data_IF_038870954075
#
_entry.id   IF_038870954075
#
_cell.length_a   1.000
_cell.length_b   1.000
_cell.length_c   1.000
_cell.angle_alpha   90.00
_cell.angle_beta   90.00
_cell.angle_gamma   90.00
#
_symmetry.space_group_name_H-M   'P 1'
#
loop_
_entity.id
_entity.type
_entity.pdbx_description
1 polymer ?
#
# COMPACT_ATOMS: atom_id res chain seq x y z
N UNK A 1 8.22 7.80 14.89
CA UNK A 1 7.88 7.64 13.78
C UNK A 1 6.18 6.33 14.57
N UNK A 2 5.36 6.67 12.92
CA UNK A 2 4.12 5.75 13.39
C UNK A 2 4.48 5.34 12.07
N UNK A 3 3.90 3.71 12.18
CA UNK A 3 3.79 2.36 10.87
C UNK A 3 2.87 2.14 10.49
N UNK A 4 2.87 1.54 9.03
CA UNK A 4 1.87 1.19 8.53
C UNK A 4 1.93 0.41 7.40
N UNK A 5 1.27 -0.81 7.58
CA UNK A 5 1.75 -2.03 6.56
C UNK A 5 0.87 -2.59 5.70
N UNK A 6 1.50 -2.89 4.67
CA UNK A 6 0.52 -4.13 3.26
C UNK A 6 1.68 -4.79 2.83
N UNK A 7 0.80 -5.73 2.79
CA UNK A 7 2.14 -6.79 1.77
C UNK A 7 1.23 -7.59 0.65
N UNK A 8 1.74 -7.76 -0.50
CA UNK A 8 1.10 -7.81 -1.60
C UNK A 8 2.29 -9.02 -2.16
N UNK A 9 1.46 -10.21 -2.99
CA UNK A 9 2.13 -10.92 -3.81
C UNK A 9 1.63 -10.23 -4.77
N UNK A 10 2.88 -9.87 -6.16
CA UNK A 10 3.09 -9.46 -7.61
C UNK A 10 2.62 -10.68 -8.58
N UNK A 11 1.61 -10.33 -8.48
CA UNK A 11 1.16 -11.17 -9.64
C UNK A 11 -0.02 -10.07 -10.52
N UNK A 12 -0.36 -10.48 -11.53
CA UNK A 12 -0.95 -9.63 -12.48
C UNK A 12 -2.51 -9.90 -12.04
N UNK A 13 -2.67 -8.91 -11.06
CA UNK A 13 -4.04 -8.76 -10.91
C UNK A 13 -5.36 -7.92 -10.83
N UNK A 14 -6.42 -8.71 -11.23
CA UNK A 14 -7.62 -7.92 -11.62
C UNK A 14 -8.24 -7.02 -10.63
N UNK A 15 -8.42 -6.38 -10.28
CA UNK A 15 -8.99 -4.86 -9.35
C UNK A 15 -10.58 -5.34 -9.99
N UNK A 16 -11.38 -5.58 -8.72
CA UNK A 16 -12.98 -5.90 -8.86
C UNK A 16 -13.58 -4.63 -9.13
N UNK A 17 -14.57 -4.30 -9.46
CA UNK A 17 -15.05 -2.96 -10.18
C UNK A 17 -15.73 -2.39 -9.16
N UNK A 18 -15.63 -2.80 -7.19
CA UNK A 18 -16.36 -2.12 -6.60
C UNK A 18 -15.46 -1.50 -5.38
N UNK A 19 -13.84 -1.96 -5.93
CA UNK A 19 -12.83 -0.90 -5.84
C UNK A 19 -12.45 0.40 -5.81
N UNK A 20 -12.08 1.18 -5.17
CA UNK A 20 -12.01 2.99 -5.47
C UNK A 20 -10.45 2.96 -5.45
N UNK A 21 -9.63 3.88 -6.36
CA UNK A 21 -8.55 4.05 -6.50
C UNK A 21 -8.07 4.09 -5.07
N UNK A 22 -8.38 4.86 -3.77
CA UNK A 22 -7.56 4.78 -2.65
C UNK A 22 -8.12 3.31 -1.78
N UNK A 23 -8.77 2.27 -2.30
CA UNK A 23 -9.36 1.26 -1.71
C UNK A 23 -9.19 0.09 -2.87
N UNK A 24 -8.35 -0.67 -3.53
CA UNK A 24 -8.73 -1.33 -4.13
C UNK A 24 -9.19 -2.46 -3.81
N UNK A 25 -9.65 -3.51 -4.14
CA UNK A 25 -10.21 -4.61 -4.23
C UNK A 25 -10.23 -5.28 -5.18
N UNK A 26 -9.09 -6.47 -4.29
CA UNK A 26 -9.03 -7.91 -5.51
C UNK A 26 -10.13 -8.87 -5.47
N UNK A 27 -10.04 -9.67 -6.93
CA UNK A 27 -10.70 -10.46 -7.31
C UNK A 27 -10.18 -11.74 -6.58
N UNK A 28 -8.98 -12.31 -5.90
CA UNK A 28 -8.34 -13.36 -5.92
C UNK A 28 -8.45 -14.58 -5.98
N UNK A 29 -9.06 -14.69 -7.31
CA UNK A 29 -9.45 -15.78 -7.88
C UNK A 29 -8.69 -16.81 -8.75
N UNK A 30 -7.37 -16.26 -9.10
CA UNK A 30 -6.26 -16.78 -9.69
C UNK A 30 -4.91 -16.49 -9.90
N UNK A 31 -3.67 -16.88 -9.67
CA UNK A 31 -2.63 -16.51 -9.91
C UNK A 31 -2.41 -16.15 -11.51
N UNK A 32 -2.00 -14.67 -12.00
CA UNK A 32 -1.05 -14.53 -12.69
C UNK A 32 -0.04 -14.67 -13.02
N UNK A 33 0.90 -15.03 -13.58
CA UNK A 33 2.15 -14.72 -13.64
C UNK A 33 2.61 -12.97 -14.31
N UNK A 34 3.23 -12.85 -13.67
CA UNK A 34 4.29 -11.25 -14.30
C UNK A 34 4.98 -11.97 -16.02
N UNK A 35 4.56 -11.16 -16.62
CA UNK A 35 5.45 -11.01 -17.86
C UNK A 35 6.97 -10.60 -17.56
N UNK A 36 8.04 -11.45 -18.30
CA UNK A 36 9.29 -11.32 -18.11
C UNK A 36 9.25 -10.24 -18.90
N UNK A 37 10.32 -9.15 -18.41
CA UNK A 37 10.81 -8.03 -18.72
C UNK A 37 9.94 -7.05 -19.18
N UNK A 38 8.53 -6.83 -18.79
CA UNK A 38 7.66 -5.77 -19.10
C UNK A 38 6.95 -5.46 -17.28
N UNK A 39 6.99 -4.33 -17.43
CA UNK A 39 6.57 -3.34 -16.38
C UNK A 39 4.70 -3.95 -16.34
N UNK A 40 4.42 -4.38 -15.31
CA UNK A 40 2.85 -4.47 -14.57
C UNK A 40 2.54 -3.90 -13.81
N UNK A 41 1.51 -2.80 -13.97
CA UNK A 41 1.17 -1.62 -12.94
C UNK A 41 0.08 -3.14 -12.03
N UNK A 42 0.51 -2.18 -10.49
CA UNK A 42 -0.08 -2.79 -9.73
C UNK A 42 -0.36 -1.70 -8.60
N UNK A 43 -2.12 -2.32 -8.36
CA UNK A 43 -2.83 -1.55 -6.92
C UNK A 43 -2.70 -2.25 -5.79
N UNK A 44 -1.77 -1.95 -4.96
CA UNK A 44 -1.59 -2.15 -3.36
C UNK A 44 -2.63 -1.25 -2.41
N UNK A 45 -3.27 -2.27 -1.51
CA UNK A 45 -4.00 -1.62 -0.73
C UNK A 45 -3.49 -1.86 0.61
N UNK A 46 -3.20 0.07 1.00
CA UNK A 46 -2.46 0.40 2.19
C UNK A 46 -3.63 -0.12 3.76
N UNK A 47 -3.40 -0.56 4.11
CA UNK A 47 -4.58 -0.86 5.27
C UNK A 47 -5.12 0.15 6.10
N UNK A 48 -6.18 0.01 6.37
CA UNK A 48 -6.52 1.67 7.35
C UNK A 48 -5.62 2.27 8.42
N UNK A 49 -5.00 3.26 8.40
CA UNK A 49 -4.41 3.96 9.50
C UNK A 49 -5.22 5.32 9.82
N UNK A 50 -5.01 5.65 10.99
CA UNK A 50 -4.90 7.56 10.81
C UNK A 50 -3.28 7.74 11.38
N UNK A 51 -2.82 8.51 10.83
CA UNK A 51 -1.76 9.39 11.16
C UNK A 51 -1.70 10.91 11.23
N UNK A 52 -1.01 11.71 12.16
CA UNK A 52 -0.96 13.01 11.91
C UNK A 52 -0.20 13.53 12.42
N UNK A 53 0.67 14.65 10.86
CA UNK A 53 1.82 14.92 10.88
C UNK A 53 1.81 16.21 11.00
N UNK A 54 2.90 16.66 12.28
CA UNK A 54 3.14 17.73 12.64
C UNK A 54 3.86 18.71 11.45
N UNK A 55 4.10 19.92 12.01
CA UNK A 55 5.23 20.63 11.17
C UNK A 55 6.70 20.14 11.20
N UNK A 56 7.27 19.95 9.77
CA UNK A 56 8.82 19.42 9.81
C UNK A 56 8.57 17.76 10.12
N UNK A 57 7.29 16.96 10.28
CA UNK A 57 7.48 15.61 10.18
C UNK A 57 7.35 14.95 9.04
N UNK A 58 8.07 13.92 8.25
CA UNK A 58 7.81 13.62 7.12
C UNK A 58 7.23 12.37 6.68
N UNK A 59 6.07 12.06 5.59
CA UNK A 59 5.89 10.52 5.78
C UNK A 59 6.69 10.13 4.28
N UNK A 60 7.38 8.85 4.62
CA UNK A 60 8.19 7.93 3.68
C UNK A 60 7.22 6.90 3.85
N UNK A 61 7.49 6.68 2.24
CA UNK A 61 7.02 5.44 1.67
C UNK A 61 8.00 3.89 1.63
N UNK A 62 8.12 2.90 1.83
CA UNK A 62 9.07 1.76 1.80
C UNK A 62 8.66 1.13 0.81
N UNK A 63 9.02 0.51 -0.28
CA UNK A 63 8.88 -0.70 -1.18
C UNK A 63 9.59 -1.22 -0.70
N UNK A 64 9.30 -2.73 -0.27
CA UNK A 64 10.36 -4.61 -0.55
C UNK A 64 9.66 -5.34 -1.06
N UNK A 65 10.63 -6.62 -1.09
CA UNK A 65 10.29 -7.23 -1.85
C UNK A 65 10.05 -8.34 -0.49
N UNK A 66 10.51 -8.02 0.87
CA UNK A 66 10.23 -8.68 2.05
C UNK A 66 9.47 -8.05 3.32
N UNK A 67 9.31 -8.33 4.16
CA UNK A 67 9.05 -7.42 5.54
C UNK A 67 10.15 -6.46 5.99
N UNK A 68 9.46 -5.73 5.65
CA UNK A 68 10.27 -4.79 6.00
C UNK A 68 10.77 -4.17 7.69
N UNK A 69 10.28 -4.75 9.13
CA UNK A 69 10.37 -5.52 10.29
C UNK A 69 10.40 -6.73 10.40
N UNK A 70 11.56 -7.37 11.39
CA UNK A 70 11.91 -8.27 11.39
C UNK A 70 11.08 -8.81 13.52
N UNK A 71 10.98 -9.46 13.39
CA UNK A 71 10.09 -9.94 14.95
C UNK A 71 10.83 -11.05 15.80
N UNK A 72 11.08 -11.12 16.43
CA UNK A 72 11.70 -11.95 17.61
C UNK A 72 10.55 -13.37 17.64
N UNK A 73 11.50 -14.39 17.48
CA UNK A 73 10.20 -15.78 17.01
C UNK A 73 9.05 -16.20 17.98
N UNK A 74 9.53 -15.40 19.35
CA UNK A 74 8.26 -15.95 20.49
C UNK A 74 7.43 -15.03 20.21
N UNK A 75 6.74 -14.49 18.87
CA UNK A 75 5.69 -13.42 18.33
C UNK A 75 4.83 -14.07 17.61
N UNK A 76 3.39 -14.39 18.11
CA UNK A 76 2.66 -14.76 16.84
C UNK A 76 2.76 -13.93 16.00
N UNK A 77 3.43 -13.95 14.47
CA UNK A 77 3.34 -12.44 13.82
C UNK A 77 2.99 -13.11 12.20
N UNK A 78 2.19 -12.33 11.60
CA UNK A 78 1.86 -12.67 10.42
C UNK A 78 3.14 -12.54 9.30
N UNK A 79 3.92 -13.04 9.50
CA UNK A 79 5.37 -13.03 8.61
C UNK A 79 5.19 -13.82 7.65
N UNK A 80 5.43 -13.22 6.31
CA UNK A 80 5.94 -14.33 4.83
C UNK A 80 6.92 -14.36 4.84
N UNK A 81 8.03 -15.93 5.23
CA UNK A 81 8.73 -16.24 4.94
C UNK A 81 9.30 -17.24 3.81
N UNK A 82 7.86 -17.39 3.18
CA UNK A 82 7.49 -18.26 2.12
C UNK A 82 7.39 -17.48 0.69
N UNK A 83 9.06 -17.14 -0.04
CA UNK A 83 8.81 -15.87 -0.75
C UNK A 83 9.04 -16.15 -2.61
N UNK A 84 8.33 -16.01 -3.65
CA UNK A 84 8.58 -16.40 -4.86
C UNK A 84 9.34 -15.28 -5.91
N UNK A 85 10.27 -14.67 -4.64
CA UNK A 85 11.11 -13.45 -5.46
C UNK A 85 11.80 -13.55 -5.43
N UNK A 86 12.68 -13.93 -7.25
CA UNK A 86 13.98 -14.56 -7.41
C UNK A 86 14.69 -13.60 -8.31
N UNK A 87 14.63 -12.22 -8.62
CA UNK A 87 14.93 -11.46 -9.20
C UNK A 87 14.91 -10.16 -8.66
N UNK A 88 15.76 -8.95 -9.44
CA UNK A 88 15.69 -7.68 -8.70
C UNK A 88 14.46 -7.31 -9.06
N UNK A 89 14.14 -6.28 -8.05
CA UNK A 89 12.38 -5.38 -8.11
C UNK A 89 12.62 -4.53 -9.08
N UNK A 90 12.35 -4.14 -9.80
CA UNK A 90 12.28 -2.81 -10.70
C UNK A 90 11.02 -2.03 -10.44
N UNK A 91 11.51 -0.42 -9.97
CA UNK A 91 9.70 0.47 -9.50
C UNK A 91 9.66 1.26 -11.15
N UNK A 92 8.87 1.39 -11.51
CA UNK A 92 8.69 2.24 -12.54
C UNK A 92 8.02 3.61 -12.15
N UNK A 93 8.78 4.93 -12.50
CA UNK A 93 8.25 6.09 -11.90
C UNK A 93 8.07 7.38 -13.17
N UNK A 94 7.51 7.99 -13.01
CA UNK A 94 7.69 9.43 -14.28
C UNK A 94 5.87 9.38 -15.07
N UNK A 95 6.01 10.29 -16.32
CA UNK A 95 4.73 10.14 -16.94
C UNK A 95 4.28 8.78 -17.85
N UNK A 96 5.54 8.48 -17.97
CA UNK A 96 5.25 7.02 -18.81
C UNK A 96 4.62 6.51 -17.76
N UNK A 97 5.10 6.02 -16.89
CA UNK A 97 4.59 5.12 -15.62
C UNK A 97 4.15 5.68 -14.05
N UNK A 98 3.00 6.06 -14.00
CA UNK A 98 2.54 6.79 -13.03
C UNK A 98 2.15 6.68 -11.75
N UNK A 99 3.11 5.98 -11.39
CA UNK A 99 3.19 4.99 -10.12
C UNK A 99 3.40 6.60 -9.02
N UNK A 100 1.84 6.20 -7.98
CA UNK A 100 1.58 7.23 -7.12
C UNK A 100 1.28 6.84 -6.37
N UNK A 101 1.29 7.25 -4.80
CA UNK A 101 0.16 7.24 -3.49
C UNK A 101 -0.83 7.70 -3.09
N UNK A 102 -2.20 7.22 -3.16
CA UNK A 102 -3.15 7.88 -3.00
C UNK A 102 -3.23 7.41 -1.25
N UNK A 103 -3.75 9.19 -1.02
CA UNK A 103 -4.45 9.09 0.40
C UNK A 103 -5.28 9.93 0.93
N UNK A 104 -6.43 9.40 1.34
CA UNK A 104 -7.54 10.45 1.50
C UNK A 104 -6.66 11.22 2.88
N UNK A 105 -5.99 12.75 2.23
CA UNK A 105 -6.08 13.69 3.39
C UNK A 105 -6.99 14.33 3.79
N UNK A 106 -7.33 14.45 5.34
CA UNK A 106 -8.32 14.99 6.27
C UNK A 106 -7.34 16.33 6.64
N UNK A 107 -7.63 18.02 6.04
CA UNK A 107 -7.08 18.77 6.55
C UNK A 107 -8.46 19.67 7.36
N UNK A 108 -7.46 20.56 8.36
CA UNK A 108 -8.03 20.77 9.80
C UNK A 108 -9.25 21.62 9.48
N UNK A 109 -9.90 22.32 8.41
CA UNK A 109 -10.41 23.02 8.06
C UNK A 109 -11.64 22.09 7.68
N UNK A 110 -11.91 21.08 7.29
CA UNK A 110 -12.62 20.17 7.34
C UNK A 110 -13.83 19.25 8.67
N UNK A 111 -12.15 19.72 9.72
CA UNK A 111 -12.50 19.26 11.20
C UNK A 111 -13.45 20.56 11.70
N UNK A 112 -13.51 21.44 11.51
CA UNK A 112 -15.00 22.38 11.67
C UNK A 112 -15.64 22.50 10.89
N UNK A 113 -16.32 21.64 10.00
CA UNK A 113 -17.53 21.65 9.14
C UNK A 113 -18.61 20.80 9.99
N UNK A 114 -17.48 19.78 10.68
CA UNK A 114 -18.32 18.60 11.45
C UNK A 114 -18.88 18.65 12.57
N UNK A 115 -18.33 19.64 13.13
CA UNK A 115 -18.56 20.06 14.63
C UNK A 115 -19.92 20.85 14.72
N UNK A 116 -20.21 21.67 13.39
CA UNK A 116 -21.76 22.41 13.98
C UNK A 116 -22.65 21.44 13.77
N UNK A 117 -22.85 20.13 13.65
CA UNK A 117 -24.19 18.78 14.12
C UNK A 117 -24.24 18.71 15.52
N UNK A 118 -22.81 19.29 16.09
CA UNK A 118 -23.43 18.44 18.01
C UNK A 118 -23.77 20.09 18.67
N UNK A 119 -24.81 20.50 18.67
CA UNK A 119 -25.56 21.31 19.33
C UNK A 119 -27.14 21.49 19.01
#
# INVERSE_FOLDING_TARGET
MRWVWACRLATVSRVNRSGTADRPVQAHQRDLPLPVGAPVRLDIEILLFTAYFNCGETLRLTVAGADIYRWPVQHLVNGHDLLNNTAAHVLHTGADYPSVLNLPILTGAARNASRRWAR
#
